data_IF_099937712730
#
_entry.id   IF_099937712730
#
_cell.length_a   1.000
_cell.length_b   1.000
_cell.length_c   1.000
_cell.angle_alpha   90.00
_cell.angle_beta   90.00
_cell.angle_gamma   90.00
#
_symmetry.space_group_name_H-M   'P 1'
#
loop_
_entity.id
_entity.type
_entity.pdbx_description
1 polymer ?
#
# COMPACT_ATOMS: atom_id res chain seq x y z
N UNK A 1 -41.52 15.94 27.68
CA UNK A 1 -41.71 15.89 26.36
C UNK A 1 -40.25 15.71 25.24
N UNK A 2 -40.38 14.54 24.60
CA UNK A 2 -39.15 14.20 23.96
C UNK A 2 -39.25 15.30 23.02
N UNK A 3 -38.30 16.07 22.46
CA UNK A 3 -38.42 16.31 21.19
C UNK A 3 -38.28 16.07 19.99
N UNK A 4 -38.89 15.45 19.33
CA UNK A 4 -39.46 14.12 17.78
C UNK A 4 -38.48 14.22 16.68
N UNK A 5 -37.61 14.99 16.92
CA UNK A 5 -36.82 15.36 16.07
C UNK A 5 -34.75 14.97 16.22
N UNK A 6 -34.84 14.45 17.65
CA UNK A 6 -33.66 13.99 17.77
C UNK A 6 -32.83 12.77 17.43
N UNK A 7 -31.71 12.42 16.68
CA UNK A 7 -31.64 11.21 16.44
C UNK A 7 -30.75 10.44 17.56
N UNK A 8 -31.23 9.46 17.88
CA UNK A 8 -29.90 8.54 18.86
C UNK A 8 -28.61 8.52 17.97
N UNK A 9 -26.95 8.77 18.10
CA UNK A 9 -25.60 8.39 17.76
C UNK A 9 -25.06 7.57 18.49
N UNK A 10 -24.63 6.46 18.13
CA UNK A 10 -23.71 5.23 19.12
C UNK A 10 -22.32 5.63 17.89
N UNK A 11 -21.23 5.82 18.23
CA UNK A 11 -19.97 6.27 17.67
C UNK A 11 -19.37 4.88 18.12
N UNK A 12 -18.31 4.81 16.55
CA UNK A 12 -17.53 3.79 16.15
C UNK A 12 -16.49 4.50 15.20
N UNK A 13 -15.52 3.57 15.61
CA UNK A 13 -14.30 4.28 14.91
C UNK A 13 -14.29 3.20 12.98
N UNK A 14 -13.59 3.80 12.36
CA UNK A 14 -13.47 3.07 11.18
C UNK A 14 -13.18 1.10 11.21
N UNK A 15 -12.56 0.89 12.50
CA UNK A 15 -11.86 -0.32 12.93
C UNK A 15 -13.13 -1.10 13.27
N UNK A 16 -14.73 -0.50 13.65
CA UNK A 16 -15.73 -1.30 14.34
C UNK A 16 -15.20 -0.73 16.03
N UNK A 17 -14.45 -0.32 16.36
CA UNK A 17 -14.54 -0.22 17.62
C UNK A 17 -15.76 1.16 18.48
N UNK A 18 -15.98 1.07 19.71
CA UNK A 18 -17.18 1.56 19.78
C UNK A 18 -15.91 2.74 20.60
N UNK A 19 -16.42 4.13 20.07
CA UNK A 19 -16.18 5.41 20.64
C UNK A 19 -17.01 5.64 22.11
N UNK A 20 -18.04 5.59 22.17
CA UNK A 20 -18.86 6.41 22.90
C UNK A 20 -20.67 6.38 22.69
N UNK A 21 -21.28 6.66 23.84
CA UNK A 21 -22.89 6.30 23.17
C UNK A 21 -23.34 5.89 24.69
N UNK A 22 -25.01 5.85 24.36
CA UNK A 22 -25.74 7.16 23.01
C UNK A 22 -25.80 8.31 23.37
N UNK A 23 -25.64 9.39 22.58
CA UNK A 23 -26.09 10.61 22.12
C UNK A 23 -27.09 10.76 21.59
N UNK A 24 -27.91 11.84 22.00
CA UNK A 24 -28.83 12.80 21.37
C UNK A 24 -27.96 13.80 20.42
N UNK A 25 -28.80 13.77 19.26
CA UNK A 25 -28.07 14.81 18.50
C UNK A 25 -29.54 15.27 17.23
N UNK A 26 -29.01 16.12 16.32
CA UNK A 26 -29.74 16.57 15.32
C UNK A 26 -29.64 15.57 14.26
N UNK A 27 -30.85 15.02 13.40
CA UNK A 27 -30.95 14.65 12.41
C UNK A 27 -30.27 14.70 11.21
N UNK A 28 -29.54 13.67 10.52
CA UNK A 28 -28.65 13.82 9.53
C UNK A 28 -26.94 14.52 9.49
N UNK A 29 -26.46 14.68 11.46
CA UNK A 29 -25.17 14.99 11.21
C UNK A 29 -23.82 14.07 10.23
N UNK A 30 -23.15 14.93 9.38
CA UNK A 30 -22.32 14.49 8.69
C UNK A 30 -21.34 14.15 9.31
N UNK A 31 -20.80 13.40 10.21
CA UNK A 31 -20.17 12.63 11.29
C UNK A 31 -18.35 12.70 10.51
N UNK A 32 -18.40 12.30 9.26
CA UNK A 32 -17.05 12.50 8.70
C UNK A 32 -16.95 13.79 8.52
N UNK A 33 -17.70 14.75 8.24
CA UNK A 33 -17.10 16.14 7.78
C UNK A 33 -16.66 16.91 9.16
N UNK A 34 -17.51 16.04 10.32
CA UNK A 34 -16.93 16.70 11.43
C UNK A 34 -15.70 16.32 12.40
N UNK A 35 -15.61 14.89 11.85
CA UNK A 35 -14.22 14.50 12.16
C UNK A 35 -13.66 14.78 11.58
N UNK A 36 -13.31 15.48 10.31
CA UNK A 36 -12.12 16.34 9.45
C UNK A 36 -12.07 17.86 10.24
N UNK A 37 -13.19 18.12 10.37
CA UNK A 37 -13.30 19.34 10.93
C UNK A 37 -12.34 19.41 12.41
N UNK A 38 -12.61 18.35 13.33
CA UNK A 38 -11.87 17.83 14.34
C UNK A 38 -10.34 18.03 14.05
N UNK A 39 -10.07 17.05 13.32
CA UNK A 39 -8.39 16.58 13.07
C UNK A 39 -8.14 18.57 12.33
N UNK A 40 -8.48 19.55 11.87
CA UNK A 40 -7.78 20.57 11.13
C UNK A 40 -7.64 21.50 12.53
N UNK A 41 -8.38 21.38 13.51
CA UNK A 41 -8.57 22.10 14.61
C UNK A 41 -7.57 22.12 15.34
N UNK A 42 -7.33 20.00 16.36
CA UNK A 42 -6.55 19.84 16.36
C UNK A 42 -5.26 19.62 15.94
N UNK A 43 -4.68 19.61 14.77
CA UNK A 43 -3.93 20.42 14.09
C UNK A 43 -3.39 21.61 14.65
N UNK A 44 -4.19 22.45 13.85
CA UNK A 44 -3.76 23.90 14.13
C UNK A 44 -3.22 24.19 15.52
N UNK A 45 -3.55 23.34 16.87
CA UNK A 45 -3.62 24.21 18.05
C UNK A 45 -2.13 23.73 18.36
N UNK A 46 -2.23 22.19 17.99
CA UNK A 46 -0.79 21.53 17.66
C UNK A 46 0.39 22.44 17.67
N UNK A 47 0.03 22.85 15.75
CA UNK A 47 1.30 23.88 15.30
C UNK A 47 1.27 25.21 16.38
N UNK A 48 0.26 25.68 16.71
CA UNK A 48 0.17 27.13 18.00
C UNK A 48 1.29 26.72 18.84
N UNK A 49 0.93 25.50 19.08
CA UNK A 49 1.47 25.63 20.86
C UNK A 49 3.31 24.69 20.47
N UNK A 50 3.35 24.60 19.14
CA UNK A 50 4.72 24.00 18.36
C UNK A 50 5.27 22.41 19.66
N UNK A 51 4.35 22.13 19.39
CA UNK A 51 3.93 20.72 19.52
C UNK A 51 4.80 19.73 18.65
N UNK A 52 6.14 19.19 18.96
CA UNK A 52 6.37 18.16 17.93
C UNK A 52 5.35 16.40 17.75
N UNK A 53 4.50 16.69 18.04
CA UNK A 53 3.58 15.61 17.65
C UNK A 53 2.28 15.70 18.21
N UNK A 54 1.12 15.66 17.47
CA UNK A 54 -0.78 15.47 17.09
C UNK A 54 -1.15 13.63 17.55
N UNK A 55 -1.14 13.56 18.64
CA UNK A 55 -1.84 12.12 19.23
C UNK A 55 -3.30 12.04 19.17
N UNK A 56 -4.21 11.60 18.54
CA UNK A 56 -5.53 11.72 18.69
C UNK A 56 -6.24 9.87 20.17
N UNK A 57 -6.72 10.43 20.85
CA UNK A 57 -7.45 10.23 21.77
C UNK A 57 -9.04 9.67 21.02
N UNK A 58 -9.44 8.25 21.03
CA UNK A 58 -10.80 7.67 20.72
C UNK A 58 -11.53 8.49 21.45
N UNK A 59 -11.56 9.13 22.76
CA UNK A 59 -12.74 10.09 23.20
C UNK A 59 -12.88 11.28 23.27
N UNK A 60 -11.39 12.06 22.21
CA UNK A 60 -11.50 13.37 22.28
C UNK A 60 -12.88 13.73 21.03
N UNK A 61 -12.88 12.59 20.38
CA UNK A 61 -13.92 13.37 18.86
C UNK A 61 -15.21 13.26 19.74
N UNK A 62 -15.90 12.25 20.11
CA UNK A 62 -17.40 12.41 21.16
C UNK A 62 -17.27 13.20 22.10
N UNK A 63 -15.76 13.79 22.35
CA UNK A 63 -16.09 15.00 24.01
C UNK A 63 -16.01 16.19 22.85
N UNK A 64 -15.19 16.00 22.20
CA UNK A 64 -15.75 17.45 20.83
C UNK A 64 -17.03 17.91 20.80
N UNK A 65 -17.55 16.61 20.00
CA UNK A 65 -18.83 17.01 19.99
C UNK A 65 -19.77 17.17 20.41
N UNK A 66 -19.77 16.66 22.13
CA UNK A 66 -20.70 17.37 23.27
C UNK A 66 -20.01 18.95 23.25
N UNK A 67 -19.25 19.34 23.53
CA UNK A 67 -18.47 20.33 23.94
C UNK A 67 -19.00 21.65 22.86
N UNK A 68 -19.55 21.37 21.69
CA UNK A 68 -19.79 21.98 20.33
C UNK A 68 -22.01 21.81 20.35
N UNK A 69 -22.07 21.07 21.18
CA UNK A 69 -23.92 20.86 21.41
C UNK A 69 -24.15 20.26 20.95
N UNK A 70 -23.82 19.46 19.37
CA UNK A 70 -23.78 18.82 18.70
C UNK A 70 -24.51 17.57 19.04
N UNK A 71 -23.87 16.94 19.94
CA UNK A 71 -24.47 15.83 20.68
C UNK A 71 -24.81 16.42 21.99
N UNK A 72 -25.75 15.42 22.97
CA UNK A 72 -25.97 15.52 24.23
C UNK A 72 -25.63 13.91 24.64
N UNK A 73 -24.94 13.76 25.78
CA UNK A 73 -24.89 12.19 26.08
C UNK A 73 -26.35 12.23 26.96
N UNK A 74 -26.40 11.12 27.01
CA UNK A 74 -28.05 10.24 27.37
C UNK A 74 -27.71 9.70 28.24
N UNK A 75 -28.04 10.08 29.36
CA UNK A 75 -27.94 8.98 30.76
C UNK A 75 -28.84 7.82 30.29
N UNK A 76 -28.13 6.53 30.15
CA UNK A 76 -28.89 5.51 29.61
C UNK A 76 -28.02 3.79 30.80
N UNK A 77 -29.18 3.27 31.32
CA UNK A 77 -28.63 2.48 32.07
C UNK A 77 -28.19 1.05 31.42
N UNK A 78 -29.71 1.04 29.77
CA UNK A 78 -29.41 0.04 28.96
C UNK A 78 -30.02 0.35 27.66
N UNK A 79 -28.84 0.52 26.57
CA UNK A 79 -29.39 0.58 25.40
C UNK A 79 -29.49 -0.86 24.31
N UNK A 80 -30.99 -0.55 23.63
CA UNK A 80 -31.19 -1.94 23.03
C UNK A 80 -31.73 -1.24 21.59
N UNK A 81 -30.51 -1.09 20.80
CA UNK A 81 -30.70 -1.12 19.38
C UNK A 81 -31.20 -2.60 18.48
N UNK A 82 -32.36 -2.29 17.74
CA UNK A 82 -32.43 -3.29 17.17
C UNK A 82 -32.62 -2.70 15.24
N UNK A 83 -32.14 -3.47 14.66
CA UNK A 83 -31.37 -2.55 13.36
C UNK A 83 -32.08 -3.60 12.50
N UNK A 84 -33.04 -3.33 11.87
CA UNK A 84 -34.24 -3.92 10.83
C UNK A 84 -33.09 -3.58 9.48
N UNK A 85 -33.00 -5.32 9.10
CA UNK A 85 -32.04 -5.39 7.72
C UNK A 85 -33.09 -5.63 7.09
N UNK A 86 -34.26 -5.44 7.03
CA UNK A 86 -35.72 -6.52 6.39
C UNK A 86 -36.43 -5.43 6.07
N UNK A 87 -37.01 -5.43 4.34
CA UNK A 87 -38.17 -4.49 4.14
C UNK A 87 -37.39 -3.25 2.90
N UNK A 88 -38.52 -2.40 2.47
CA UNK A 88 -38.31 -1.23 2.14
C UNK A 88 -37.81 -0.24 2.21
N UNK A 89 -37.47 -0.03 3.70
CA UNK A 89 -36.13 0.33 4.49
C UNK A 89 -34.88 0.34 4.80
N UNK A 90 -34.95 -0.76 4.20
CA UNK A 90 -33.19 -1.28 4.51
C UNK A 90 -32.12 0.22 4.04
N UNK A 91 -31.47 0.11 5.28
CA UNK A 91 -30.55 0.70 5.31
C UNK A 91 -29.95 0.41 4.21
N UNK A 92 -29.53 1.89 2.76
CA UNK A 92 -28.38 1.64 2.11
C UNK A 92 -27.42 3.05 2.44
N UNK A 93 -26.21 2.48 2.74
CA UNK A 93 -25.20 3.44 3.09
C UNK A 93 -25.05 4.89 2.12
N UNK A 94 -25.76 5.56 2.30
CA UNK A 94 -25.42 6.95 1.61
C UNK A 94 -24.23 7.27 0.72
N UNK A 95 -23.52 6.35 0.73
CA UNK A 95 -21.75 6.85 0.76
C UNK A 95 -21.01 5.55 -0.19
N UNK A 96 -21.41 4.49 -0.39
CA UNK A 96 -21.17 3.37 -1.38
C UNK A 96 -21.12 4.11 -2.39
N UNK A 97 -19.69 4.40 -3.04
CA UNK A 97 -19.75 5.08 -4.73
C UNK A 97 -20.26 3.63 -5.20
N UNK A 98 -20.63 3.79 -6.76
CA UNK A 98 -20.61 3.18 -7.64
C UNK A 98 -19.89 2.77 -8.32
N UNK A 99 -19.65 1.21 -8.64
CA UNK A 99 -18.85 0.57 -9.79
C UNK A 99 -18.38 1.68 -10.53
N UNK A 100 -17.56 1.89 -11.05
CA UNK A 100 -16.85 2.82 -12.23
C UNK A 100 -17.34 2.18 -13.68
N UNK A 101 -17.07 0.78 -13.18
CA UNK A 101 -17.16 -0.37 -14.54
C UNK A 101 -18.30 -0.62 -15.16
N UNK A 102 -19.48 -1.18 -14.55
CA UNK A 102 -20.54 -1.72 -14.42
C UNK A 102 -21.91 -0.47 -13.93
N UNK A 103 -21.18 1.02 -13.53
CA UNK A 103 -22.38 1.52 -13.39
C UNK A 103 -23.34 1.40 -12.25
N UNK A 104 -23.68 -0.27 -11.89
CA UNK A 104 -24.73 -0.69 -11.45
C UNK A 104 -24.46 -0.87 -9.74
N UNK A 105 -23.34 -1.91 -9.50
CA UNK A 105 -22.51 -2.41 -8.62
C UNK A 105 -22.12 -1.64 -7.61
N UNK A 106 -22.02 -1.86 -6.42
CA UNK A 106 -21.60 -1.31 -5.30
C UNK A 106 -20.07 -1.80 -4.99
N UNK A 107 -19.53 -1.09 -4.64
CA UNK A 107 -18.09 -1.95 -4.10
C UNK A 107 -17.56 -1.84 -2.21
N UNK A 108 -17.36 -2.48 -2.54
CA UNK A 108 -16.86 -2.75 -0.36
C UNK A 108 -15.65 -2.63 -0.52
N UNK A 109 -15.40 -2.15 1.09
CA UNK A 109 -13.89 -2.14 1.06
C UNK A 109 -13.15 -3.34 1.11
N UNK A 110 -12.36 -4.00 0.15
CA UNK A 110 -11.59 -5.33 0.05
C UNK A 110 -10.05 -5.07 0.41
N UNK A 111 -9.65 -6.01 1.22
CA UNK A 111 -8.27 -5.99 1.28
C UNK A 111 -7.72 -7.11 0.05
N UNK A 112 -6.66 -6.15 -0.53
CA UNK A 112 -6.15 -6.59 -1.46
C UNK A 112 -4.47 -7.54 -1.13
N UNK A 113 -3.71 -6.83 -1.56
CA UNK A 113 -2.11 -7.60 -1.38
C UNK A 113 -1.47 -7.05 -0.48
N UNK A 114 -1.38 -8.04 0.28
CA UNK A 114 -0.39 -7.94 1.93
C UNK A 114 0.84 -7.46 1.06
N UNK A 115 1.75 -7.01 1.99
CA UNK A 115 3.40 -6.53 2.57
C UNK A 115 3.47 -6.72 3.52
N UNK A 116 3.82 -7.97 4.14
CA UNK A 116 3.95 -7.81 5.96
C UNK A 116 5.57 -7.23 6.08
N UNK A 117 6.41 -7.14 5.07
CA UNK A 117 7.45 -6.93 5.31
C UNK A 117 7.54 -5.27 5.10
N UNK A 118 6.56 -4.93 4.16
CA UNK A 118 6.92 -3.29 4.41
C UNK A 118 6.15 -2.78 5.08
N UNK A 119 5.37 -3.10 5.57
CA UNK A 119 3.95 -3.51 6.73
C UNK A 119 2.78 -2.47 6.16
N UNK A 120 2.76 -3.02 4.61
CA UNK A 120 2.01 -2.05 3.99
C UNK A 120 0.43 -3.35 3.61
N UNK A 121 -0.29 -2.79 2.92
CA UNK A 121 -1.44 -3.23 2.53
C UNK A 121 -2.34 -2.30 1.55
N UNK A 122 -2.60 -2.72 0.45
CA UNK A 122 -3.39 -2.64 -0.76
C UNK A 122 -5.26 -2.58 -0.28
N UNK A 123 -5.62 -1.59 -0.05
CA UNK A 123 -6.99 -1.25 0.10
C UNK A 123 -7.81 -0.51 -0.93
N UNK A 124 -8.56 -1.24 -1.68
CA UNK A 124 -9.27 -1.02 -2.63
C UNK A 124 -11.10 -1.30 -2.38
N UNK A 125 -11.87 -0.65 -3.38
CA UNK A 125 -12.94 -1.10 -3.35
C UNK A 125 -13.36 -2.56 -4.32
N UNK A 126 -14.17 -3.17 -4.05
CA UNK A 126 -14.47 -4.50 -5.12
C UNK A 126 -16.16 -4.71 -5.43
N UNK A 127 -16.29 -4.60 -6.85
CA UNK A 127 -17.40 -4.58 -7.21
C UNK A 127 -18.53 -5.77 -6.67
N UNK A 128 -19.42 -6.07 -5.59
CA UNK A 128 -20.40 -6.60 -5.90
C UNK A 128 -20.53 -8.05 -6.82
N UNK A 129 -20.88 -6.94 -7.60
CA UNK A 129 -21.94 -7.82 -9.14
C UNK A 129 -20.47 -7.86 -10.54
N UNK A 130 -19.48 -7.03 -10.87
CA UNK A 130 -19.10 -7.25 -11.77
C UNK A 130 -16.93 -7.87 -11.00
N UNK A 131 -17.32 -7.84 -10.07
CA UNK A 131 -16.19 -8.33 -9.38
C UNK A 131 -14.49 -6.94 -10.01
N UNK A 132 -14.95 -6.04 -10.87
CA UNK A 132 -14.17 -4.92 -10.88
C UNK A 132 -13.39 -4.41 -9.88
N UNK A 133 -12.32 -4.18 -9.34
CA UNK A 133 -11.68 -2.91 -8.60
C UNK A 133 -10.73 -1.85 -8.52
N UNK A 134 -11.28 -0.66 -7.77
CA UNK A 134 -10.66 0.68 -7.98
C UNK A 134 -10.73 1.69 -6.46
N UNK A 135 -10.18 2.77 -6.54
CA UNK A 135 -9.57 2.86 -5.43
C UNK A 135 -8.84 2.44 -4.98
N UNK A 136 -7.71 2.15 -5.71
CA UNK A 136 -6.24 1.28 -4.51
C UNK A 136 -5.73 2.44 -3.86
N UNK A 137 -5.42 1.88 -2.52
CA UNK A 137 -4.73 2.60 -1.72
C UNK A 137 -3.86 2.29 -0.99
N UNK A 138 -2.65 2.57 -0.43
CA UNK A 138 -1.74 1.48 0.38
C UNK A 138 -1.77 2.05 1.83
N UNK A 139 -1.65 1.26 2.97
CA UNK A 139 -2.04 1.72 4.25
C UNK A 139 -1.19 0.57 5.26
N UNK A 140 -0.83 0.84 6.32
CA UNK A 140 -0.02 0.27 7.22
C UNK A 140 -0.99 -1.06 7.44
N UNK A 141 -0.59 -2.15 7.12
CA UNK A 141 -1.24 -3.66 7.90
C UNK A 141 -0.82 -3.90 9.30
N UNK A 142 0.04 -3.43 9.79
CA UNK A 142 -0.09 -3.26 11.43
C UNK A 142 -0.06 -2.17 12.09
N UNK A 143 -0.96 -1.11 12.56
CA UNK A 143 -0.81 0.07 13.31
C UNK A 143 0.13 0.69 14.19
N UNK A 144 0.70 -0.40 14.87
CA UNK A 144 1.89 -0.46 16.09
C UNK A 144 3.55 -0.08 14.99
N UNK A 145 3.29 -0.59 13.55
CA UNK A 145 5.17 -0.16 12.85
C UNK A 145 4.76 0.63 11.68
N UNK A 146 5.54 1.58 11.69
CA UNK A 146 5.70 2.34 10.68
C UNK A 146 6.02 1.35 9.51
N UNK A 147 5.15 2.09 8.23
CA UNK A 147 4.83 1.53 6.71
C UNK A 147 6.80 1.77 6.30
N UNK A 148 7.37 0.75 5.91
CA UNK A 148 8.71 0.97 5.53
C UNK A 148 8.74 1.53 4.15
N UNK A 149 9.61 2.76 3.87
CA UNK A 149 10.22 2.57 2.44
C UNK A 149 10.34 1.34 1.80
N UNK A 150 9.12 1.45 -0.01
CA UNK A 150 9.89 0.10 -0.56
C UNK A 150 11.58 0.10 -1.10
N UNK A 151 11.86 -0.14 -0.45
CA UNK A 151 13.41 -0.19 -0.84
C UNK A 151 13.36 -1.27 -1.55
N UNK A 152 12.63 -2.26 -2.37
CA UNK A 152 12.38 -2.98 -3.19
C UNK A 152 12.67 -4.43 -2.75
N UNK A 153 12.26 -4.56 -0.75
CA UNK A 153 12.51 -5.99 -0.30
C UNK A 153 11.33 -6.28 -0.48
N UNK A 154 11.00 -7.26 -1.63
CA UNK A 154 9.42 -7.65 -1.45
C UNK A 154 9.41 -8.99 -1.68
N UNK A 155 9.08 -9.73 -0.62
CA UNK A 155 8.65 -11.09 0.40
C UNK A 155 8.97 -12.28 -0.02
N UNK A 156 8.40 -12.16 -1.62
CA UNK A 156 8.45 -13.35 -2.63
C UNK A 156 9.60 -13.42 -2.90
N UNK A 157 10.91 -12.73 -2.09
CA UNK A 157 12.38 -12.90 -2.74
C UNK A 157 13.03 -12.96 -4.19
N UNK A 158 11.80 -13.45 -4.86
CA UNK A 158 12.59 -13.84 -6.29
C UNK A 158 13.15 -12.69 -7.13
N UNK A 159 13.55 -11.49 -6.90
CA UNK A 159 13.88 -10.27 -7.54
C UNK A 159 15.26 -10.68 -8.55
N UNK A 160 15.92 -11.85 -7.58
CA UNK A 160 17.20 -12.14 -8.51
C UNK A 160 16.79 -12.84 -9.46
N UNK A 161 16.08 -14.40 -8.86
CA UNK A 161 15.74 -15.37 -9.98
C UNK A 161 14.79 -14.51 -11.27
N UNK A 162 13.79 -14.12 -10.95
CA UNK A 162 13.33 -13.34 -11.65
C UNK A 162 13.59 -12.58 -12.59
N UNK A 163 15.12 -11.30 -12.30
CA UNK A 163 15.63 -10.70 -13.04
C UNK A 163 16.52 -11.41 -14.39
N UNK A 164 17.06 -12.56 -13.37
CA UNK A 164 17.95 -13.78 -14.13
C UNK A 164 17.29 -13.96 -15.21
N UNK A 165 15.70 -14.74 -14.88
CA UNK A 165 15.12 -15.27 -15.93
C UNK A 165 14.56 -14.29 -16.72
N UNK A 166 14.12 -13.05 -16.43
CA UNK A 166 13.47 -11.90 -17.85
C UNK A 166 14.84 -11.77 -18.30
N UNK A 167 15.87 -11.53 -18.34
CA UNK A 167 17.32 -10.84 -18.71
C UNK A 167 17.96 -11.80 -19.44
N UNK A 168 18.10 -13.43 -19.14
CA UNK A 168 18.47 -14.13 -20.03
C UNK A 168 17.61 -14.92 -20.83
N UNK A 169 16.26 -14.33 -20.95
CA UNK A 169 15.31 -15.13 -21.52
C UNK A 169 15.59 -16.54 -21.04
N UNK A 170 14.77 -17.26 -19.60
CA UNK A 170 15.38 -18.45 -19.14
C UNK A 170 13.65 -19.02 -18.42
N UNK A 171 13.30 -20.18 -18.48
CA UNK A 171 12.07 -20.43 -17.65
C UNK A 171 12.56 -20.11 -16.31
N UNK A 172 11.67 -19.30 -15.73
CA UNK A 172 12.24 -19.31 -14.48
C UNK A 172 11.91 -20.30 -12.84
N UNK A 173 11.56 -21.61 -13.41
CA UNK A 173 11.58 -22.76 -12.48
C UNK A 173 13.40 -23.50 -11.98
N UNK A 174 14.16 -22.78 -13.79
CA UNK A 174 15.11 -23.72 -13.94
C UNK A 174 15.90 -22.48 -13.19
N UNK A 175 15.71 -21.24 -13.46
CA UNK A 175 16.76 -20.10 -12.44
C UNK A 175 16.87 -20.50 -11.27
N UNK A 176 15.49 -20.12 -10.56
CA UNK A 176 15.11 -20.53 -9.20
C UNK A 176 15.45 -22.10 -8.87
N UNK A 177 15.66 -22.72 -9.61
CA UNK A 177 16.61 -23.73 -8.90
C UNK A 177 17.93 -23.52 -8.87
N UNK A 178 18.79 -23.17 -9.72
CA UNK A 178 20.34 -22.97 -9.63
C UNK A 178 20.05 -21.84 -8.39
N UNK A 179 19.64 -20.66 -8.41
CA UNK A 179 19.39 -19.90 -8.06
C UNK A 179 19.62 -20.51 -5.84
N UNK A 180 18.65 -21.16 -5.79
CA UNK A 180 18.74 -22.26 -4.69
C UNK A 180 20.37 -22.85 -4.11
N UNK A 181 20.77 -23.82 -5.09
CA UNK A 181 21.58 -23.98 -5.20
C UNK A 181 22.87 -23.04 -4.91
N UNK A 182 22.81 -21.85 -5.44
CA UNK A 182 23.42 -20.80 -4.87
C UNK A 182 23.22 -19.83 -3.62
N UNK A 183 22.67 -20.65 -2.66
CA UNK A 183 21.86 -19.80 -1.67
C UNK A 183 20.80 -19.19 -1.35
N UNK A 184 20.02 -18.98 -2.75
CA UNK A 184 18.71 -18.27 -2.44
C UNK A 184 17.53 -19.09 -1.82
N UNK A 185 17.48 -18.59 -0.83
CA UNK A 185 15.79 -18.70 -0.24
C UNK A 185 14.64 -18.13 -0.08
N UNK A 186 13.40 -18.97 -0.26
CA UNK A 186 12.10 -17.62 -0.16
C UNK A 186 12.29 -17.22 1.33
N UNK A 187 11.17 -15.81 1.20
CA UNK A 187 11.72 -15.32 1.76
C UNK A 187 13.08 -13.90 2.89
N UNK A 188 14.03 -14.81 2.50
CA UNK A 188 15.37 -14.28 2.60
C UNK A 188 16.38 -13.89 1.51
N UNK A 189 15.85 -14.48 -0.11
CA UNK A 189 16.68 -13.76 -0.77
C UNK A 189 18.28 -14.67 -1.25
N UNK A 190 19.18 -13.97 -1.84
CA UNK A 190 20.64 -14.18 -2.02
C UNK A 190 21.30 -13.11 -2.15
N UNK A 191 22.17 -13.06 -2.17
CA UNK A 191 23.41 -11.99 -1.73
C UNK A 191 23.92 -11.71 -3.57
N UNK A 192 24.24 -10.78 -3.55
CA UNK A 192 24.17 -10.30 -5.21
C UNK A 192 25.82 -11.19 -5.89
N UNK A 193 26.54 -11.63 -4.53
CA UNK A 193 27.82 -12.81 -5.20
C UNK A 193 27.41 -13.81 -6.02
N UNK A 194 26.57 -14.65 -4.81
CA UNK A 194 26.18 -15.67 -5.22
C UNK A 194 24.65 -15.13 -6.16
N UNK A 195 23.85 -14.53 -6.61
CA UNK A 195 23.73 -13.77 -7.77
C UNK A 195 23.69 -14.02 -9.13
N UNK A 196 25.21 -13.39 -8.92
CA UNK A 196 26.04 -13.29 -10.26
C UNK A 196 26.06 -14.55 -10.65
N UNK A 197 27.10 -15.57 -9.34
CA UNK A 197 27.10 -16.77 -9.60
C UNK A 197 25.87 -18.22 -10.13
N UNK A 198 25.09 -17.61 -9.68
CA UNK A 198 24.13 -18.37 -10.39
C UNK A 198 23.74 -17.98 -11.60
N UNK A 199 24.03 -17.20 -12.20
CA UNK A 199 23.61 -16.33 -13.68
C UNK A 199 24.92 -16.88 -14.52
N UNK A 200 25.99 -17.26 -13.61
CA UNK A 200 27.12 -17.99 -14.60
C UNK A 200 26.60 -19.39 -14.73
N UNK A 201 26.63 -20.18 -13.87
CA UNK A 201 25.47 -20.92 -13.94
C UNK A 201 24.86 -22.06 -15.05
N UNK A 202 24.03 -20.75 -14.94
CA UNK A 202 22.61 -20.79 -16.11
C UNK A 202 23.56 -20.42 -17.24
N UNK A 203 25.12 -20.28 -17.60
CA UNK A 203 25.56 -19.85 -19.40
C UNK A 203 25.79 -18.63 -19.41
N UNK A 204 24.89 -17.47 -18.68
CA UNK A 204 25.05 -15.98 -18.59
C UNK A 204 26.32 -15.27 -18.57
N UNK A 205 26.34 -14.05 -19.27
CA UNK A 205 27.67 -13.73 -18.82
C UNK A 205 27.28 -12.00 -18.60
N UNK A 206 27.49 -12.01 -17.05
CA UNK A 206 27.12 -10.51 -16.78
C UNK A 206 28.36 -9.93 -17.35
N UNK A 207 28.50 -8.60 -17.88
CA UNK A 207 30.03 -7.71 -17.74
C UNK A 207 29.00 -6.16 -17.25
N UNK A 208 30.17 -5.81 -16.29
CA UNK A 208 29.45 -4.45 -15.95
C UNK A 208 29.57 -3.44 -16.97
N UNK A 209 28.61 -2.76 -16.87
CA UNK A 209 28.12 -1.55 -17.43
C UNK A 209 28.92 -0.21 -17.43
N UNK A 210 29.74 0.16 -18.74
CA UNK A 210 30.56 1.09 -18.33
C UNK A 210 29.61 2.35 -19.19
N UNK A 211 28.51 2.97 -18.77
CA UNK A 211 28.21 4.64 -19.09
C UNK A 211 29.27 5.25 -18.96
N UNK A 212 28.39 6.79 -19.47
CA UNK A 212 28.85 8.29 -19.17
C UNK A 212 28.97 8.40 -17.58
N UNK A 213 29.72 8.93 -17.58
CA UNK A 213 29.76 9.40 -16.24
C UNK A 213 28.94 10.24 -15.78
N UNK A 214 28.00 10.11 -14.78
CA UNK A 214 27.29 11.00 -13.84
C UNK A 214 27.50 12.36 -12.66
N UNK A 215 27.24 13.41 -13.45
CA UNK A 215 27.31 14.26 -11.66
C UNK A 215 26.80 14.08 -10.64
N UNK A 216 26.65 13.44 -9.52
CA UNK A 216 26.38 13.12 -8.17
C UNK A 216 25.50 11.36 -8.46
N UNK A 217 24.43 11.29 -7.78
CA UNK A 217 24.47 9.61 -7.38
C UNK A 217 23.45 9.09 -8.95
N UNK A 218 23.93 7.96 -9.55
CA UNK A 218 23.67 7.18 -10.41
C UNK A 218 21.81 6.91 -10.28
N UNK A 219 20.49 7.61 -10.69
CA UNK A 219 19.45 6.94 -10.56
C UNK A 219 18.68 6.29 -11.36
N UNK A 220 17.81 5.32 -10.91
CA UNK A 220 17.49 4.61 -12.29
C UNK A 220 16.91 5.64 -13.58
N UNK A 221 16.22 6.70 -13.29
CA UNK A 221 15.71 7.51 -14.43
C UNK A 221 16.81 7.69 -15.50
N UNK A 222 18.15 7.79 -14.49
CA UNK A 222 19.56 8.57 -15.45
C UNK A 222 20.25 7.47 -15.99
N UNK A 223 20.07 6.08 -15.54
CA UNK A 223 20.57 4.74 -16.14
C UNK A 223 19.74 5.09 -17.39
N UNK A 224 18.49 4.87 -17.17
CA UNK A 224 17.24 4.42 -18.03
C UNK A 224 17.56 4.87 -19.58
N UNK A 225 17.63 6.60 -19.19
CA UNK A 225 18.30 7.23 -20.60
C UNK A 225 19.44 7.18 -21.30
N UNK A 226 20.29 6.02 -20.80
CA UNK A 226 21.75 5.91 -21.43
C UNK A 226 22.17 4.56 -21.58
N UNK A 227 20.94 3.30 -21.46
CA UNK A 227 20.65 1.79 -21.41
C UNK A 227 20.51 1.78 -23.81
N UNK A 228 21.48 1.02 -24.32
CA UNK A 228 21.18 0.44 -25.35
C UNK A 228 19.65 -0.04 -25.61
N UNK A 229 19.09 -0.13 -25.85
CA UNK A 229 17.84 -0.56 -26.31
C UNK A 229 17.95 -1.88 -26.89
N UNK A 230 18.72 -1.91 -27.52
CA UNK A 230 18.74 -3.15 -28.16
C UNK A 230 19.57 -4.52 -27.01
N UNK A 231 20.33 -4.13 -26.13
CA UNK A 231 21.11 -4.70 -25.09
C UNK A 231 19.83 -5.35 -24.17
N UNK A 232 20.45 -6.36 -22.90
CA UNK A 232 19.53 -6.76 -21.70
C UNK A 232 20.36 -6.68 -20.54
N UNK A 233 19.89 -6.10 -19.47
CA UNK A 233 20.39 -5.67 -18.21
C UNK A 233 19.91 -6.02 -17.03
N UNK A 234 20.64 -6.45 -16.01
CA UNK A 234 20.47 -6.53 -14.42
C UNK A 234 20.89 -5.51 -13.84
N UNK A 235 19.81 -4.77 -13.09
CA UNK A 235 20.54 -3.55 -11.90
C UNK A 235 19.68 -3.76 -10.82
N UNK A 236 20.91 -3.87 -9.94
CA UNK A 236 20.52 -3.70 -8.54
C UNK A 236 20.57 -2.53 -7.69
N UNK A 237 19.65 -1.98 -7.30
CA UNK A 237 19.39 -0.93 -6.25
C UNK A 237 19.65 -1.78 -4.74
N UNK A 238 19.44 -0.17 -3.88
CA UNK A 238 19.38 -1.19 -2.45
C UNK A 238 18.17 -1.88 -2.15
N UNK A 239 18.27 -3.68 -1.37
CA UNK A 239 17.41 -4.43 -1.51
C UNK A 239 16.85 -5.27 -2.69
N UNK A 240 17.06 -4.73 -3.84
CA UNK A 240 16.35 -5.30 -5.20
C UNK A 240 17.05 -5.35 -6.55
N UNK A 241 16.63 -6.69 -7.22
CA UNK A 241 17.33 -6.35 -8.27
C UNK A 241 16.38 -6.22 -9.43
N UNK A 242 16.35 -5.12 -10.45
CA UNK A 242 15.55 -5.71 -11.94
C UNK A 242 15.61 -5.66 -13.06
N UNK A 243 15.18 -6.37 -14.22
CA UNK A 243 15.69 -6.41 -15.70
C UNK A 243 15.21 -5.42 -16.41
N UNK A 244 16.07 -4.88 -17.52
CA UNK A 244 15.91 -4.26 -18.52
C UNK A 244 16.20 -4.81 -19.94
N UNK A 245 14.78 -5.43 -20.44
CA UNK A 245 14.78 -6.09 -21.58
C UNK A 245 14.35 -5.46 -22.92
N UNK A 246 15.85 -5.47 -23.78
CA UNK A 246 15.53 -4.43 -25.24
C UNK A 246 14.48 -3.20 -24.60
N UNK A 247 15.28 -2.68 -24.17
CA UNK A 247 14.55 -1.03 -23.71
C UNK A 247 13.23 -1.16 -22.79
N UNK A 248 12.56 -2.10 -22.38
CA UNK A 248 11.53 -2.61 -21.61
C UNK A 248 11.92 -2.78 -20.24
N UNK A 249 11.91 -2.24 -19.04
CA UNK A 249 11.84 -2.12 -17.60
C UNK A 249 10.95 -3.04 -17.28
N UNK A 250 11.37 -4.69 -16.88
CA UNK A 250 10.43 -5.69 -16.16
C UNK A 250 10.87 -5.61 -14.49
N UNK A 251 9.94 -5.07 -14.18
CA UNK A 251 10.30 -5.04 -12.44
C UNK A 251 8.99 -5.15 -11.79
N UNK A 252 9.11 -6.28 -10.76
CA UNK A 252 7.94 -6.69 -10.25
C UNK A 252 7.40 -5.91 -8.85
N UNK A 253 8.67 -4.96 -8.71
CA UNK A 253 8.24 -3.61 -7.41
C UNK A 253 8.08 -2.92 -8.16
N UNK A 254 7.84 -2.78 -9.37
CA UNK A 254 7.63 -0.94 -9.71
C UNK A 254 8.89 0.25 -9.13
N UNK A 255 9.80 -0.35 -8.98
CA UNK A 255 11.01 0.47 -8.30
C UNK A 255 10.69 1.93 -8.39
N UNK A 256 10.56 2.88 -8.05
CA UNK A 256 10.85 4.20 -7.91
C UNK A 256 12.05 4.78 -8.70
N UNK A 257 11.63 5.67 -10.07
CA UNK A 257 12.70 5.87 -10.59
C UNK A 257 14.06 6.73 -9.78
N UNK A 258 13.85 6.92 -8.70
CA UNK A 258 14.70 7.93 -8.37
C UNK A 258 15.85 7.52 -7.53
N UNK A 259 15.27 6.42 -7.19
CA UNK A 259 16.37 4.85 -6.46
C UNK A 259 17.90 4.95 -7.07
N UNK A 260 18.62 5.10 -6.24
CA UNK A 260 20.24 4.84 -6.27
C UNK A 260 20.68 3.33 -6.87
N UNK A 261 21.34 3.39 -7.75
CA UNK A 261 21.68 2.42 -8.71
C UNK A 261 23.03 2.10 -7.69
N UNK A 262 23.38 0.72 -7.33
CA UNK A 262 23.82 -0.11 -6.81
C UNK A 262 25.17 -0.28 -7.84
N UNK A 263 24.72 -1.22 -8.95
CA UNK A 263 25.41 -1.89 -9.91
C UNK A 263 24.44 -2.06 -10.96
N UNK A 264 25.28 -2.35 -12.00
CA UNK A 264 24.45 -2.41 -13.42
C UNK A 264 25.24 -3.62 -14.12
N UNK A 265 24.68 -4.42 -15.04
CA UNK A 265 25.65 -5.29 -15.53
C UNK A 265 24.76 -5.76 -16.66
N UNK A 266 25.56 -5.81 -17.89
CA UNK A 266 25.28 -6.37 -18.99
C UNK A 266 24.60 -7.75 -19.08
N UNK A 267 23.59 -7.85 -19.62
CA UNK A 267 23.79 -9.95 -19.55
C UNK A 267 24.11 -10.25 -20.99
N UNK A 268 24.46 -11.22 -21.49
CA UNK A 268 24.52 -12.02 -22.38
C UNK A 268 24.40 -13.41 -22.27
N UNK A 269 23.91 -14.20 -23.16
CA UNK A 269 24.03 -15.85 -23.18
C UNK A 269 25.35 -16.37 -24.04
N UNK A 270 26.24 -16.99 -23.29
CA UNK A 270 27.17 -17.57 -23.42
C UNK A 270 27.28 -18.26 -24.47
N UNK A 271 26.84 -17.79 -25.73
CA UNK A 271 26.60 -18.97 -26.71
C UNK A 271 25.44 -18.47 -28.25
N UNK A 272 25.42 -17.44 -28.65
CA UNK A 272 24.67 -16.64 -29.62
C UNK A 272 26.21 -15.84 -30.20
#
# INVERSE_FOLDING_TARGET
>A
MVDSNRTIYILFDDDGRFLGGPYAGQAGLNISALASEFRTEKYAKAEQDEDDYCFFNSDEFPAWLVQRGLLTLMEAECVTAVVDTSGENRYSPKHWPTCPSCGVGRGDTAMGRVLHELNRVDWHRQCMECGHTWEHHDTAYYSDRPMLDDDGRCIDSGCVPYSISQAGELPIEEVINVCRECGWSEGYGIDTHNGIAAAHQLGLTMSPWRGMRVAGKLTLRKLFEQLDPACHYIIATKGHWLAVVRGENRDQADTHLRSEVLDCWEVRRAGG
#
